data_IF_570997242029
#
_entry.id   IF_570997242029
#
_cell.length_a   1.000
_cell.length_b   1.000
_cell.length_c   1.000
_cell.angle_alpha   90.00
_cell.angle_beta   90.00
_cell.angle_gamma   90.00
#
_symmetry.space_group_name_H-M   'P 1'
#
loop_
_entity.id
_entity.type
_entity.pdbx_description
1 polymer ?
#
# COMPACT_ATOMS: atom_id res chain seq x y z
N UNK A 1 34.77 -2.81 5.79
CA UNK A 1 33.81 -1.70 5.13
C UNK A 1 32.65 -1.23 5.18
N UNK A 2 32.17 0.18 5.98
CA UNK A 2 30.83 0.30 6.24
C UNK A 2 29.98 0.58 4.80
N UNK A 3 28.74 -0.13 4.84
CA UNK A 3 28.22 0.16 3.80
C UNK A 3 27.62 1.55 3.45
N UNK A 4 27.77 2.16 2.02
CA UNK A 4 27.32 3.15 1.86
C UNK A 4 26.04 3.28 2.18
N UNK A 5 25.13 4.66 2.36
CA UNK A 5 23.77 4.96 2.20
C UNK A 5 23.40 4.18 1.22
N UNK A 6 23.84 4.02 -0.01
CA UNK A 6 23.11 3.30 -1.40
C UNK A 6 22.77 1.99 -1.27
N UNK A 7 23.83 1.41 -0.84
CA UNK A 7 23.44 -0.18 -0.07
C UNK A 7 22.54 -0.58 0.55
N UNK A 8 22.54 0.07 1.97
CA UNK A 8 21.89 0.31 3.07
C UNK A 8 20.60 0.20 2.25
N UNK A 9 20.03 1.45 1.65
CA UNK A 9 18.93 1.49 1.22
C UNK A 9 18.45 0.21 -0.29
N UNK A 10 19.00 0.13 -0.58
CA UNK A 10 19.14 -1.59 -1.27
C UNK A 10 18.78 -2.57 -0.63
N UNK A 11 19.58 -3.22 0.71
CA UNK A 11 19.05 -3.84 1.31
C UNK A 11 18.15 -4.13 1.93
N UNK A 12 17.76 -2.87 2.35
CA UNK A 12 16.30 -2.53 3.33
C UNK A 12 15.48 -2.46 2.35
N UNK A 13 15.29 -2.32 0.63
CA UNK A 13 14.25 -2.49 -0.30
C UNK A 13 14.30 -3.77 -0.49
N UNK A 14 15.43 -4.64 -0.72
CA UNK A 14 15.27 -6.40 -0.71
C UNK A 14 14.94 -6.94 0.40
N UNK A 15 15.08 -6.54 2.00
CA UNK A 15 13.55 -7.54 2.85
C UNK A 15 12.68 -6.90 2.97
N UNK A 16 12.02 -5.79 2.08
CA UNK A 16 11.11 -5.40 2.61
C UNK A 16 9.98 -5.87 1.24
N UNK A 17 10.60 -6.04 0.74
CA UNK A 17 9.96 -6.48 -0.83
C UNK A 17 9.51 -7.85 -0.91
N UNK A 18 10.42 -8.60 -0.11
CA UNK A 18 10.50 -10.28 0.14
C UNK A 18 9.91 -10.56 1.50
N UNK A 19 8.67 -10.12 1.55
CA UNK A 19 8.49 -10.57 3.10
C UNK A 19 8.18 -12.13 2.42
N UNK A 20 8.15 -13.15 3.47
CA UNK A 20 8.12 -14.33 3.23
C UNK A 20 6.96 -15.15 2.21
N UNK A 21 5.97 -14.33 1.81
CA UNK A 21 5.21 -14.64 0.88
C UNK A 21 4.93 -14.33 -0.23
N UNK A 22 6.30 -12.91 -0.79
CA UNK A 22 6.40 -12.69 -1.92
C UNK A 22 5.44 -11.42 -1.95
N UNK A 23 4.05 -11.18 -1.33
CA UNK A 23 2.80 -10.96 -1.30
C UNK A 23 3.28 -9.06 -1.37
N UNK A 24 4.37 -8.45 -1.42
CA UNK A 24 4.56 -6.84 -0.98
C UNK A 24 4.85 -6.70 -2.47
N UNK A 25 4.43 -5.61 -2.75
CA UNK A 25 4.18 -4.45 -3.84
C UNK A 25 4.30 -3.15 -3.69
N UNK A 26 5.47 -2.45 -4.56
CA UNK A 26 6.07 -0.98 -4.28
C UNK A 26 4.92 0.06 -4.55
N UNK A 27 4.15 0.71 -3.67
CA UNK A 27 3.45 1.83 -4.22
C UNK A 27 4.77 3.17 -4.55
N UNK A 28 4.41 3.24 -6.13
CA UNK A 28 5.08 4.42 -6.32
C UNK A 28 4.57 5.74 -6.52
N UNK A 29 4.39 6.31 -4.76
CA UNK A 29 3.00 7.75 -5.32
C UNK A 29 4.11 9.21 -4.01
N UNK A 30 3.75 9.99 -4.91
CA UNK A 30 4.14 10.92 -3.67
C UNK A 30 2.51 11.50 -2.99
N UNK A 31 2.41 12.06 -1.87
CA UNK A 31 1.33 12.55 -1.55
C UNK A 31 1.48 13.53 -0.72
N UNK A 32 0.35 14.83 -0.54
CA UNK A 32 0.56 16.46 -0.02
C UNK A 32 0.75 15.91 1.50
N UNK A 33 1.69 16.75 2.08
CA UNK A 33 2.14 16.83 3.57
C UNK A 33 1.02 16.72 4.64
N UNK A 34 -0.57 17.40 3.99
CA UNK A 34 -1.06 17.14 4.72
C UNK A 34 -1.82 16.15 4.89
N UNK A 35 -1.88 15.55 4.09
CA UNK A 35 -2.78 14.07 3.99
C UNK A 35 -1.20 13.05 4.58
N UNK A 36 -0.33 12.94 4.35
CA UNK A 36 0.94 12.40 5.43
C UNK A 36 0.93 12.21 6.87
N UNK A 37 -0.03 13.28 7.24
CA UNK A 37 -0.07 13.92 8.65
C UNK A 37 -1.24 13.63 9.06
N UNK A 38 -2.42 13.27 8.66
CA UNK A 38 -3.52 12.57 8.46
C UNK A 38 -3.20 11.10 9.06
N UNK A 39 -2.31 10.28 7.57
CA UNK A 39 -2.11 9.38 7.69
C UNK A 39 -1.19 8.92 9.12
N UNK A 40 -0.25 9.44 9.31
CA UNK A 40 0.17 9.52 11.02
C UNK A 40 -0.30 9.34 12.13
N UNK A 41 -1.30 10.45 12.60
CA UNK A 41 -2.58 10.53 13.35
C UNK A 41 -3.32 9.62 13.72
N UNK A 42 -3.95 8.74 12.36
CA UNK A 42 -4.79 8.01 12.22
C UNK A 42 -4.32 6.12 12.70
N UNK A 43 -2.89 6.43 12.05
CA UNK A 43 -2.29 4.92 12.23
C UNK A 43 -1.53 5.09 13.95
N UNK A 44 -1.07 6.17 14.57
CA UNK A 44 -0.89 6.30 15.83
C UNK A 44 -2.01 5.96 17.05
N UNK A 45 -3.41 6.50 16.33
CA UNK A 45 -4.59 6.48 17.06
C UNK A 45 -5.11 4.89 16.92
N UNK A 46 -4.89 3.97 16.28
CA UNK A 46 -5.33 2.64 16.36
C UNK A 46 -4.14 1.81 16.35
N UNK A 47 -2.85 2.26 16.80
CA UNK A 47 -1.75 1.55 17.15
C UNK A 47 -1.19 1.07 16.69
N UNK A 48 -1.39 1.47 14.92
CA UNK A 48 -0.92 0.53 13.74
C UNK A 48 0.09 0.60 12.64
N UNK A 49 0.72 -0.14 11.80
CA UNK A 49 1.70 0.78 11.24
C UNK A 49 1.07 2.09 10.08
N UNK A 50 1.62 2.71 9.48
CA UNK A 50 0.83 3.46 8.40
C UNK A 50 0.77 2.56 7.05
N UNK A 51 1.74 1.80 6.87
CA UNK A 51 1.33 1.13 5.66
C UNK A 51 -0.26 0.09 6.01
N UNK A 52 0.27 -0.72 6.92
CA UNK A 52 -1.18 -1.87 7.74
C UNK A 52 -2.37 -0.57 7.57
N UNK A 53 -2.43 0.57 8.05
CA UNK A 53 -3.47 1.16 7.77
C UNK A 53 -3.87 1.87 5.98
N UNK A 54 -2.95 2.08 5.61
CA UNK A 54 -3.10 2.66 4.15
C UNK A 54 -4.16 1.38 3.34
N UNK A 55 -3.21 0.28 3.65
CA UNK A 55 -3.87 -1.05 2.75
C UNK A 55 -5.56 -1.39 3.49
N UNK A 56 -5.53 -0.74 4.05
CA UNK A 56 -6.70 -0.94 4.87
C UNK A 56 -7.53 -0.08 4.19
N UNK A 57 -7.39 1.32 4.15
CA UNK A 57 -8.21 2.33 3.89
C UNK A 57 -7.90 1.91 2.11
N UNK A 58 -7.32 1.38 1.24
CA UNK A 58 -7.41 1.12 0.28
C UNK A 58 -8.68 -0.22 -0.12
N UNK A 59 -8.24 -1.19 0.57
CA UNK A 59 -9.35 -2.34 0.85
C UNK A 59 -10.71 -1.88 0.98
N UNK A 60 -10.80 -1.11 1.97
CA UNK A 60 -12.21 -0.68 2.46
C UNK A 60 -13.03 0.30 1.49
N UNK A 61 -12.05 0.87 0.80
CA UNK A 61 -12.36 1.75 -0.31
C UNK A 61 -12.80 0.76 -1.19
N UNK A 62 -12.25 -0.18 -1.83
CA UNK A 62 -12.57 -0.60 -3.06
C UNK A 62 -13.89 -1.65 -2.57
N UNK A 63 -13.51 -2.01 -1.71
CA UNK A 63 -15.09 -3.31 -1.19
C UNK A 63 -16.31 -2.41 -1.44
N UNK A 64 -15.88 -0.85 -0.56
CA UNK A 64 -17.63 0.07 -0.98
C UNK A 64 -17.52 0.21 -2.42
N UNK A 65 -16.76 0.18 -3.54
CA UNK A 65 -17.12 0.44 -4.56
C UNK A 65 -17.69 -0.38 -5.26
N UNK A 66 -16.85 -1.92 -5.28
CA UNK A 66 -17.52 -3.05 -5.67
C UNK A 66 -19.05 -3.25 -5.31
N UNK A 67 -18.99 -2.72 -3.91
CA UNK A 67 -21.03 -2.86 -3.26
C UNK A 67 -21.78 -2.62 -4.26
N UNK A 68 -21.23 -1.00 -4.86
CA UNK A 68 -22.74 -0.29 -5.92
C UNK A 68 -22.45 -1.35 -7.32
N UNK A 69 -21.55 -1.97 -7.72
CA UNK A 69 -21.42 -2.43 -8.92
C UNK A 69 -22.16 -4.17 -9.33
N UNK A 70 -22.86 -4.31 -10.54
CA UNK A 70 -23.61 -5.54 -10.81
C UNK A 70 -22.39 -6.08 -10.71
N UNK A 71 -22.43 -7.69 -11.39
CA UNK A 71 -21.13 -8.92 -11.10
C UNK A 71 -20.83 -8.62 -12.72
N UNK A 72 -21.00 -8.34 -13.60
CA UNK A 72 -20.39 -7.87 -14.96
C UNK A 72 -19.57 -6.76 -14.43
N UNK A 73 -19.88 -5.52 -13.97
CA UNK A 73 -19.01 -4.21 -13.60
C UNK A 73 -18.01 -4.61 -12.56
N UNK A 74 -18.16 -5.59 -11.85
CA UNK A 74 -17.44 -6.13 -10.83
C UNK A 74 -16.19 -6.98 -11.83
N UNK A 75 -16.19 -7.65 -12.62
CA UNK A 75 -15.27 -8.46 -13.83
C UNK A 75 -14.56 -7.38 -14.42
N UNK A 76 -15.45 -6.66 -15.01
CA UNK A 76 -15.02 -5.31 -15.77
C UNK A 76 -13.76 -4.64 -14.77
N UNK A 77 -14.14 -4.13 -14.03
CA UNK A 77 -13.23 -3.31 -13.05
C UNK A 77 -11.88 -4.14 -12.60
N UNK A 78 -12.16 -5.49 -12.15
CA UNK A 78 -10.82 -6.43 -11.99
C UNK A 78 -10.19 -6.25 -13.20
N UNK A 79 -11.05 -7.10 -14.36
CA UNK A 79 -9.77 -7.32 -15.84
C UNK A 79 -9.14 -6.07 -15.72
N UNK A 80 -9.17 -5.07 -15.68
CA UNK A 80 -8.99 -4.05 -16.75
C UNK A 80 -7.44 -3.92 -15.92
N UNK A 81 -6.98 -4.48 -15.27
CA UNK A 81 -5.61 -4.22 -14.60
C UNK A 81 -4.67 -5.63 -15.11
N UNK A 82 -4.84 -6.76 -15.61
CA UNK A 82 -4.79 -7.61 -16.40
C UNK A 82 -4.24 -8.07 -17.40
N UNK A 83 -4.62 -6.70 -18.26
CA UNK A 83 -4.19 -6.62 -19.77
C UNK A 83 -2.39 -6.04 -19.56
#
# INVERSE_FOLDING_TARGET
MAKSNAELQAVYRQRHLKDIEGNKARLNTLISAPAKRSLKRLAKHYAVRQTALLERLIADAEKAELAKMSGDEQSAYCDAITQ
#
